data_IF_710675286623
#
_entry.id   IF_710675286623
#
_cell.length_a   1.000
_cell.length_b   1.000
_cell.length_c   1.000
_cell.angle_alpha   90.00
_cell.angle_beta   90.00
_cell.angle_gamma   90.00
#
_symmetry.space_group_name_H-M   'P 1'
#
loop_
_entity.id
_entity.type
_entity.pdbx_description
1 polymer ?
#
# COMPACT_ATOMS: atom_id res chain seq x y z
N UNK A 1 -3.95 2.95 -9.02
CA UNK A 1 -4.48 2.21 -8.74
C UNK A 1 -3.75 1.43 -9.60
N UNK A 2 -3.43 1.05 -11.07
CA UNK A 2 -3.63 0.21 -12.02
C UNK A 2 -1.71 -0.10 -12.06
N UNK A 3 -0.74 0.59 -11.73
CA UNK A 3 0.83 0.50 -11.97
C UNK A 3 0.85 0.06 -10.64
N UNK A 4 0.10 -0.40 -9.10
CA UNK A 4 0.33 -0.74 -7.90
C UNK A 4 -0.51 -1.98 -8.23
N UNK A 5 -1.16 -2.23 -8.51
CA UNK A 5 -1.66 -3.80 -8.76
C UNK A 5 -0.88 -4.22 -9.54
N UNK A 6 -0.60 -3.72 -10.61
CA UNK A 6 0.88 -4.42 -11.70
C UNK A 6 1.95 -5.30 -11.11
N UNK A 7 2.58 -3.98 -10.11
CA UNK A 7 3.80 -3.99 -9.30
C UNK A 7 3.46 -6.00 -8.35
N UNK A 8 2.23 -4.99 -7.64
CA UNK A 8 1.91 -6.35 -6.33
C UNK A 8 1.61 -7.81 -7.07
N UNK A 9 1.37 -7.74 -8.82
CA UNK A 9 0.71 -8.79 -9.33
C UNK A 9 1.75 -9.48 -9.71
N UNK A 10 2.98 -8.63 -10.02
CA UNK A 10 4.45 -9.22 -10.58
C UNK A 10 5.11 -10.18 -9.39
N UNK A 11 4.98 -9.03 -8.08
CA UNK A 11 5.89 -9.69 -6.46
C UNK A 11 4.94 -10.98 -6.57
N UNK A 12 3.37 -10.97 -6.73
CA UNK A 12 2.84 -12.14 -6.30
C UNK A 12 3.24 -13.51 -7.32
N UNK A 13 3.72 -13.20 -8.71
CA UNK A 13 4.05 -14.01 -9.40
C UNK A 13 5.79 -14.29 -9.26
N UNK A 14 6.58 -13.15 -8.63
CA UNK A 14 7.50 -14.18 -8.25
C UNK A 14 7.78 -14.68 -6.75
N UNK A 15 6.36 -14.95 -6.39
CA UNK A 15 6.11 -15.32 -4.62
C UNK A 15 6.69 -14.82 -3.29
N UNK A 16 7.16 -13.44 -3.66
CA UNK A 16 7.15 -12.64 -2.47
C UNK A 16 5.70 -12.30 -1.65
N UNK A 17 4.52 -12.29 -2.67
CA UNK A 17 3.48 -12.30 -1.94
C UNK A 17 2.79 -13.61 -2.05
N UNK A 18 1.91 -13.73 -1.29
CA UNK A 18 0.79 -14.84 -1.26
C UNK A 18 -0.15 -15.17 -2.65
N UNK A 19 0.05 -16.23 -3.05
CA UNK A 19 -0.90 -15.99 -4.38
C UNK A 19 -2.76 -16.50 -4.11
N UNK A 20 -2.73 -16.02 -2.61
CA UNK A 20 -4.36 -15.64 -2.70
C UNK A 20 -4.49 -14.57 -2.25
N UNK A 21 -3.40 -13.56 -2.37
CA UNK A 21 -3.36 -11.86 -2.39
C UNK A 21 -4.10 -11.12 -3.57
N UNK A 22 -5.35 -10.81 -3.59
CA UNK A 22 -5.89 -10.06 -4.34
C UNK A 22 -5.17 -8.54 -4.32
N UNK A 23 -4.46 -8.58 -5.75
CA UNK A 23 -3.60 -7.15 -5.89
C UNK A 23 -4.39 -5.91 -6.29
N UNK A 24 -5.37 -6.45 -6.84
CA UNK A 24 -6.74 -5.00 -6.78
C UNK A 24 -7.14 -4.47 -5.65
N UNK A 25 -7.62 -5.03 -4.68
CA UNK A 25 -8.04 -5.04 -3.69
C UNK A 25 -6.64 -4.31 -2.83
N UNK A 26 -5.82 -4.56 -3.22
CA UNK A 26 -4.86 -4.46 -1.99
C UNK A 26 -3.88 -3.18 -2.95
N UNK A 27 -4.43 -3.10 -3.82
CA UNK A 27 -3.35 -1.66 -4.78
C UNK A 27 -4.65 -0.53 -4.62
N UNK A 28 -6.65 -0.80 -3.91
CA UNK A 28 -7.21 -0.08 -3.60
C UNK A 28 -7.10 0.85 -2.44
N UNK A 29 -7.45 -0.87 -1.58
CA UNK A 29 -6.62 -0.35 -0.06
C UNK A 29 -6.03 0.60 0.29
N UNK A 30 -4.75 0.62 -0.45
CA UNK A 30 -3.68 1.45 -0.38
C UNK A 30 -3.84 2.77 -0.31
N UNK A 31 -4.46 3.31 -1.73
CA UNK A 31 -5.07 4.48 -2.01
C UNK A 31 -5.99 5.34 -1.56
N UNK A 32 -6.90 4.58 -0.41
CA UNK A 32 -7.74 5.04 0.08
C UNK A 32 -6.99 5.61 1.65
N UNK A 33 -6.08 4.14 1.75
CA UNK A 33 -5.16 5.11 3.20
C UNK A 33 -4.60 5.71 3.50
N UNK A 34 -3.71 5.75 1.73
CA UNK A 34 -2.59 7.00 1.14
C UNK A 34 -3.20 8.41 1.68
N UNK A 35 -4.06 8.50 1.16
CA UNK A 35 -5.34 9.89 0.75
C UNK A 35 -5.56 10.55 2.22
N UNK A 36 -5.83 9.49 3.19
CA UNK A 36 -5.37 9.50 4.43
C UNK A 36 -4.27 10.10 5.11
N UNK A 37 -3.12 9.48 5.05
CA UNK A 37 -1.95 9.68 5.41
C UNK A 37 -1.35 11.20 4.49
N UNK A 38 -1.56 11.54 3.28
CA UNK A 38 -1.47 12.89 2.84
C UNK A 38 -2.40 13.88 3.54
N UNK A 39 -3.75 13.84 3.22
CA UNK A 39 -4.40 14.39 4.36
C UNK A 39 -4.09 14.92 5.92
N UNK A 40 -3.67 13.80 6.75
CA UNK A 40 -2.79 14.11 7.76
C UNK A 40 -1.49 14.69 8.03
N UNK A 41 -0.52 14.31 7.30
CA UNK A 41 0.88 14.84 6.89
C UNK A 41 0.77 16.68 6.48
N UNK A 42 -0.24 17.16 5.82
CA UNK A 42 -0.50 18.14 5.60
C UNK A 42 -0.92 19.26 6.72
N UNK A 43 -1.79 18.37 7.42
CA UNK A 43 -2.08 19.18 8.73
C UNK A 43 -1.16 19.47 9.75
N UNK A 44 -0.25 18.37 10.39
CA UNK A 44 0.71 18.35 11.18
C UNK A 44 1.73 18.28 10.25
N UNK A 45 2.28 19.11 9.24
CA UNK A 45 2.93 19.81 8.50
C UNK A 45 4.39 18.77 8.93
N UNK A 46 4.18 17.80 8.36
CA UNK A 46 5.11 16.78 8.63
C UNK A 46 5.24 15.36 8.06
N UNK A 47 5.75 14.70 7.66
CA UNK A 47 6.14 13.36 6.65
C UNK A 47 5.60 12.02 7.34
N UNK A 48 6.09 12.20 8.83
CA UNK A 48 5.45 11.12 9.96
C UNK A 48 4.50 10.54 9.03
N UNK A 49 3.51 10.92 8.97
CA UNK A 49 1.75 10.25 8.86
C UNK A 49 2.13 9.01 7.57
N UNK A 50 2.91 9.70 6.36
CA UNK A 50 3.18 9.23 5.19
C UNK A 50 4.08 7.89 5.53
N UNK A 51 5.06 8.27 6.36
CA UNK A 51 6.31 6.95 6.69
C UNK A 51 5.69 5.80 7.30
N UNK A 52 4.39 6.40 8.46
CA UNK A 52 3.90 5.36 9.27
C UNK A 52 2.87 4.69 8.55
N UNK A 53 1.88 5.32 7.19
CA UNK A 53 0.76 4.33 6.60
C UNK A 53 1.60 3.39 5.90
N UNK A 54 3.33 4.02 5.34
CA UNK A 54 3.78 2.98 3.69
C UNK A 54 4.19 1.56 4.96
N UNK A 55 5.01 2.38 6.05
CA UNK A 55 5.48 0.88 6.79
C UNK A 55 4.59 0.54 7.47
N UNK A 56 3.31 0.51 7.31
CA UNK A 56 2.07 -0.14 8.25
C UNK A 56 1.92 -1.34 7.06
N UNK A 57 1.07 -0.91 5.23
CA UNK A 57 0.68 -1.16 4.68
C UNK A 57 1.89 -2.45 4.24
N UNK A 58 3.15 -1.83 4.01
CA UNK A 58 4.00 -2.99 3.29
C UNK A 58 3.87 -4.04 4.48
N UNK A 59 4.27 -3.91 6.30
CA UNK A 59 3.91 -5.64 6.92
C UNK A 59 2.72 -6.06 6.81
N UNK A 60 1.66 -5.15 6.44
CA UNK A 60 0.24 -5.96 6.18
C UNK A 60 0.36 -6.68 5.03
N UNK A 61 1.11 -6.76 4.30
CA UNK A 61 0.84 -8.09 3.15
C UNK A 61 0.90 -9.02 3.35
N UNK A 62 0.49 -10.03 2.63
CA UNK A 62 0.32 -11.48 2.56
C UNK A 62 1.58 -11.80 1.75
N UNK A 63 2.38 -12.41 2.73
CA UNK A 63 3.42 -13.21 1.94
C UNK A 63 3.34 -14.69 1.63
#
# INVERSE_FOLDING_TARGET
>A
QAKLAACLSAAQASGELSRRADCDELAAFFWIGWEGAVLRARLVKSDKPLNTFIAGYLRGLPQ
#
